data_IF_466018725241
#
_entry.id   IF_466018725241
#
_cell.length_a   1.000
_cell.length_b   1.000
_cell.length_c   1.000
_cell.angle_alpha   90.00
_cell.angle_beta   90.00
_cell.angle_gamma   90.00
#
_symmetry.space_group_name_H-M   'P 1'
#
loop_
_entity.id
_entity.type
_entity.pdbx_description
1 polymer ?
#
# COMPACT_ATOMS: atom_id res chain seq x y z
N UNK A 1 6.87 -16.22 3.32
CA UNK A 1 7.10 -15.29 3.86
C UNK A 1 7.57 -14.54 2.53
N UNK A 2 6.78 -12.89 1.96
CA UNK A 2 6.95 -12.54 0.83
C UNK A 2 8.53 -12.03 1.56
N UNK A 3 9.54 -11.92 0.51
CA UNK A 3 11.04 -11.60 0.45
C UNK A 3 11.09 -10.09 0.86
N UNK A 4 11.86 -9.60 2.09
CA UNK A 4 11.37 -8.05 2.41
C UNK A 4 11.73 -7.07 0.93
N UNK A 5 12.17 -7.61 -0.04
CA UNK A 5 12.35 -6.74 -1.35
C UNK A 5 11.13 -6.46 -1.65
N UNK A 6 9.71 -7.54 -1.95
CA UNK A 6 8.61 -7.32 -2.08
C UNK A 6 7.66 -6.31 -1.33
N UNK A 7 8.05 -5.26 -0.34
CA UNK A 7 7.29 -4.44 -0.06
C UNK A 7 7.63 -3.09 -0.30
N UNK A 8 8.65 -3.09 -0.39
CA UNK A 8 9.69 -1.68 -1.09
C UNK A 8 8.54 -1.06 -2.01
N UNK A 9 8.18 -2.09 -3.15
CA UNK A 9 7.42 -1.32 -4.31
C UNK A 9 6.05 -1.14 -3.97
N UNK A 10 5.93 -1.66 -2.61
CA UNK A 10 4.15 -1.33 -2.15
C UNK A 10 4.14 0.18 -1.34
N UNK A 11 5.67 0.49 -0.61
CA UNK A 11 5.56 1.74 -0.17
C UNK A 11 6.07 2.84 -1.53
N UNK A 12 6.27 2.60 -2.57
CA UNK A 12 6.77 3.13 -3.37
C UNK A 12 5.37 3.62 -4.57
N UNK A 13 4.01 2.76 -4.36
CA UNK A 13 3.16 2.50 -4.80
C UNK A 13 2.47 3.46 -4.35
N UNK A 14 2.13 3.19 -3.20
CA UNK A 14 1.32 4.34 -1.81
C UNK A 14 1.77 5.71 -2.14
N UNK A 15 2.92 5.95 -1.81
CA UNK A 15 3.44 7.37 -2.18
C UNK A 15 3.19 8.23 -3.68
N UNK A 16 3.27 7.22 -4.62
CA UNK A 16 2.32 7.80 -6.11
C UNK A 16 1.14 7.89 -6.33
N UNK A 17 0.23 7.16 -5.25
CA UNK A 17 -1.05 7.23 -5.25
C UNK A 17 -1.49 8.48 -4.38
N UNK A 18 -0.55 8.78 -3.38
CA UNK A 18 -1.06 9.81 -2.48
C UNK A 18 -0.68 10.90 -3.03
N UNK A 19 -0.22 11.10 -4.37
CA UNK A 19 0.56 12.72 -5.20
C UNK A 19 -0.89 12.84 -5.76
N UNK A 20 -1.71 12.01 -6.74
CA UNK A 20 -2.41 12.18 -6.81
C UNK A 20 -3.92 12.33 -6.21
N UNK A 21 -3.87 13.98 -6.57
CA UNK A 21 -5.23 14.44 -5.81
C UNK A 21 -6.82 14.63 -6.86
N UNK A 22 -7.34 13.53 -6.78
CA UNK A 22 -8.32 13.54 -7.64
C UNK A 22 -9.92 13.06 -6.80
N UNK A 23 -10.49 14.00 -5.91
CA UNK A 23 -11.42 13.79 -4.98
C UNK A 23 -12.99 12.64 -5.22
N UNK A 24 -13.03 13.14 -6.49
CA UNK A 24 -13.93 12.51 -7.00
C UNK A 24 -14.20 10.92 -7.52
N UNK A 25 -12.71 10.87 -8.10
CA UNK A 25 -12.46 9.64 -8.48
C UNK A 25 -12.43 8.08 -7.35
N UNK A 26 -13.70 7.65 -6.89
CA UNK A 26 -13.91 6.56 -6.12
C UNK A 26 -13.02 4.97 -6.41
N UNK A 27 -12.93 5.02 -7.63
CA UNK A 27 -11.39 4.00 -8.40
C UNK A 27 -10.30 4.54 -7.08
N UNK A 28 -9.85 5.52 -7.55
CA UNK A 28 -8.51 5.98 -7.21
C UNK A 28 -8.42 5.97 -5.28
N UNK A 29 -9.85 6.31 -4.87
CA UNK A 29 -9.94 5.58 -3.30
C UNK A 29 -9.55 4.78 -2.71
N UNK A 30 -10.57 3.91 -3.43
CA UNK A 30 -10.25 2.20 -3.32
C UNK A 30 -8.85 1.77 -3.32
N UNK A 31 -8.48 1.91 -4.78
CA UNK A 31 -7.15 1.65 -4.60
C UNK A 31 -5.98 2.26 -3.76
N UNK A 32 -5.93 3.22 -3.38
CA UNK A 32 -5.40 3.84 -2.02
C UNK A 32 -5.74 2.84 -0.55
N UNK A 33 -6.68 2.97 -0.52
CA UNK A 33 -6.99 2.08 0.66
C UNK A 33 -6.80 0.39 0.68
N UNK A 34 -6.71 -0.21 -0.64
CA UNK A 34 -6.36 -1.84 -0.96
C UNK A 34 -5.03 -1.58 -0.73
N UNK A 35 -3.99 -0.51 -0.97
CA UNK A 35 -2.50 -0.55 -0.99
C UNK A 35 -2.24 -0.45 0.30
N UNK A 36 -2.89 0.75 1.37
CA UNK A 36 -2.47 0.96 2.62
C UNK A 36 -2.69 -0.55 3.71
N UNK A 37 -3.98 -1.26 3.13
CA UNK A 37 -4.28 -2.61 4.33
C UNK A 37 -3.18 -3.56 3.69
N UNK A 38 -2.58 -3.74 2.33
CA UNK A 38 -1.70 -4.37 1.95
C UNK A 38 -0.54 -4.56 2.45
N UNK A 39 0.26 -3.32 3.08
CA UNK A 39 0.87 -2.32 3.61
C UNK A 39 1.17 -3.11 4.75
N UNK A 40 0.11 -2.61 5.71
CA UNK A 40 -0.31 -2.75 7.01
C UNK A 40 -0.35 -4.70 7.14
N UNK A 41 -0.78 -5.47 6.63
CA UNK A 41 -0.63 -6.91 6.48
C UNK A 41 0.63 -7.23 6.56
N UNK A 42 1.36 -7.00 5.46
CA UNK A 42 2.86 -7.14 5.52
C UNK A 42 3.63 -6.69 6.80
N UNK A 43 3.75 -5.59 7.62
CA UNK A 43 3.52 -5.41 8.44
C UNK A 43 3.29 -5.77 9.80
N UNK A 44 2.41 -6.04 9.92
CA UNK A 44 1.85 -7.58 10.75
C UNK A 44 2.53 -8.21 10.61
N UNK A 45 2.51 -9.36 9.74
CA UNK A 45 3.44 -10.59 9.62
C UNK A 45 5.32 -10.36 9.65
N UNK A 46 5.84 -9.23 9.46
CA UNK A 46 7.58 -9.24 10.00
C UNK A 46 7.36 -9.41 11.46
N UNK A 47 6.25 -8.37 12.03
CA UNK A 47 6.38 -8.52 13.47
C UNK A 47 5.97 -9.47 14.87
N UNK A 48 5.30 -11.00 13.81
CA UNK A 48 5.31 -11.95 14.01
C UNK A 48 5.37 -13.27 13.72
N UNK A 49 6.85 -12.87 12.79
CA UNK A 49 7.34 -14.52 12.21
C UNK A 49 9.13 -14.23 12.85
#
# INVERSE_FOLDING_TARGET
IPDKRSIQPLYDLDKKLQAIRDPDNMTLKKLKEAVFWSIKQCDTWDQYS
#
